data_IF_761627625333
#
_entry.id   IF_761627625333
#
_cell.length_a   1.000
_cell.length_b   1.000
_cell.length_c   1.000
_cell.angle_alpha   90.00
_cell.angle_beta   90.00
_cell.angle_gamma   90.00
#
_symmetry.space_group_name_H-M   'P 1'
#
loop_
_entity.id
_entity.type
_entity.pdbx_description
1 polymer ?
#
# COMPACT_ATOMS: atom_id res chain seq x y z
N UNK A 1 15.84 -26.32 -16.34
CA UNK A 1 16.75 -26.14 -15.46
C UNK A 1 16.83 -26.16 -14.33
N UNK A 2 18.52 -26.56 -13.96
CA UNK A 2 18.33 -26.19 -12.15
C UNK A 2 17.96 -25.23 -11.75
N UNK A 3 17.14 -24.98 -10.76
CA UNK A 3 16.86 -23.79 -9.92
C UNK A 3 18.24 -23.08 -9.06
N UNK A 4 18.39 -22.21 -9.80
CA UNK A 4 19.87 -21.61 -8.54
C UNK A 4 19.17 -21.05 -7.72
N UNK A 5 18.28 -21.68 -6.47
CA UNK A 5 17.90 -20.94 -5.13
C UNK A 5 18.93 -21.14 -4.71
N UNK A 6 20.63 -21.37 -4.28
CA UNK A 6 21.56 -20.97 -3.42
C UNK A 6 21.83 -19.19 -3.78
N UNK A 7 21.39 -18.62 -4.92
CA UNK A 7 22.24 -17.34 -5.28
C UNK A 7 21.64 -16.38 -4.94
N UNK A 8 20.35 -16.64 -4.52
CA UNK A 8 19.62 -15.40 -4.07
C UNK A 8 20.05 -15.05 -3.05
N UNK A 9 19.69 -13.81 -2.52
CA UNK A 9 20.14 -13.25 -1.16
C UNK A 9 18.94 -13.66 -0.31
N UNK A 10 17.67 -13.92 -0.46
CA UNK A 10 16.55 -14.67 0.36
C UNK A 10 16.77 -15.96 0.90
N UNK A 11 17.68 -16.91 -0.15
CA UNK A 11 17.95 -18.17 0.65
C UNK A 11 19.41 -18.74 0.85
N UNK A 12 20.21 -17.11 1.28
CA UNK A 12 21.27 -17.26 1.81
C UNK A 12 21.11 -17.17 3.48
N UNK A 13 22.25 -18.03 3.98
CA UNK A 13 22.24 -18.05 5.40
C UNK A 13 22.74 -16.89 5.97
N UNK A 14 22.64 -16.49 7.03
CA UNK A 14 22.88 -15.23 8.12
C UNK A 14 24.03 -15.68 9.30
N UNK A 15 25.06 -15.14 9.03
CA UNK A 15 25.97 -15.88 9.14
C UNK A 15 25.93 -15.24 11.11
N UNK A 16 25.18 -14.60 11.45
CA UNK A 16 24.96 -14.31 12.78
C UNK A 16 23.76 -14.94 13.44
N UNK A 17 23.18 -16.62 12.24
CA UNK A 17 22.28 -17.04 13.44
C UNK A 17 22.80 -18.27 12.75
N UNK A 18 23.91 -18.70 12.51
CA UNK A 18 24.33 -20.22 12.34
C UNK A 18 23.94 -21.18 13.34
N UNK A 19 23.66 -20.55 14.83
CA UNK A 19 23.41 -21.30 15.90
C UNK A 19 22.18 -21.22 16.29
N UNK A 20 21.52 -20.22 15.78
CA UNK A 20 19.96 -19.88 16.69
C UNK A 20 19.19 -21.13 16.93
N UNK A 21 19.46 -22.08 16.94
CA UNK A 21 18.58 -23.40 18.01
C UNK A 21 19.15 -23.55 19.29
N UNK A 22 20.51 -23.08 19.38
CA UNK A 22 21.27 -23.20 20.92
C UNK A 22 21.25 -22.16 21.66
N UNK A 23 20.49 -20.58 20.99
CA UNK A 23 20.42 -20.10 21.65
C UNK A 23 19.29 -19.70 22.63
N UNK A 24 19.05 -18.92 23.53
CA UNK A 24 18.20 -18.73 24.52
C UNK A 24 17.44 -17.50 24.11
N UNK A 25 15.77 -18.05 24.66
CA UNK A 25 14.83 -17.27 24.41
C UNK A 25 15.53 -15.71 24.01
N UNK A 26 16.04 -15.47 25.34
CA UNK A 26 16.14 -13.47 24.87
C UNK A 26 17.52 -13.57 23.58
N UNK A 27 18.21 -14.23 23.62
CA UNK A 27 19.31 -13.75 22.54
C UNK A 27 18.96 -14.37 21.05
N UNK A 28 17.75 -14.98 20.81
CA UNK A 28 16.70 -15.00 19.35
C UNK A 28 15.47 -13.86 19.73
N UNK A 29 15.22 -13.47 20.39
CA UNK A 29 14.73 -12.16 20.25
C UNK A 29 14.97 -10.85 19.96
N UNK A 30 16.47 -10.94 20.37
CA UNK A 30 17.35 -9.78 20.62
C UNK A 30 18.42 -9.88 19.12
N UNK A 31 18.65 -11.25 18.79
CA UNK A 31 19.12 -11.35 17.16
C UNK A 31 17.77 -10.62 16.10
N UNK A 32 16.59 -11.37 16.15
CA UNK A 32 15.28 -11.13 15.85
C UNK A 32 15.71 -9.75 15.53
N UNK A 33 15.38 -8.84 16.49
CA UNK A 33 15.10 -7.58 16.49
C UNK A 33 16.64 -6.37 15.80
N UNK A 34 17.97 -6.75 16.08
CA UNK A 34 18.83 -6.53 15.22
C UNK A 34 19.28 -6.63 13.83
N UNK A 35 18.63 -7.69 13.19
CA UNK A 35 17.91 -7.93 11.69
C UNK A 35 16.84 -7.19 11.66
N UNK A 36 15.71 -6.78 12.28
CA UNK A 36 15.02 -5.94 11.82
C UNK A 36 14.79 -4.52 12.02
N UNK A 37 16.33 -4.12 13.00
CA UNK A 37 16.52 -2.60 12.52
C UNK A 37 17.02 -2.31 11.33
N UNK A 38 17.61 -3.22 10.19
CA UNK A 38 17.73 -3.22 9.03
C UNK A 38 16.96 -2.67 8.26
N UNK A 39 15.83 -3.43 8.13
CA UNK A 39 15.05 -3.21 7.19
C UNK A 39 14.90 -1.79 7.17
N UNK A 40 14.71 -0.65 7.63
CA UNK A 40 14.47 0.61 7.65
C UNK A 40 15.35 1.63 6.51
N UNK A 41 16.24 0.83 7.23
CA UNK A 41 17.83 1.63 6.18
C UNK A 41 17.55 0.72 4.73
N UNK A 42 17.41 -0.28 4.51
CA UNK A 42 17.29 -0.77 3.20
C UNK A 42 16.02 -0.66 2.65
N UNK A 43 14.95 -0.13 3.42
CA UNK A 43 13.67 0.63 2.76
C UNK A 43 14.06 2.19 2.25
N UNK A 44 15.13 2.70 3.01
CA UNK A 44 15.43 4.39 2.70
C UNK A 44 16.49 4.19 1.29
N UNK A 45 16.77 2.83 0.86
CA UNK A 45 17.51 3.37 -0.40
C UNK A 45 16.34 3.01 -1.54
N UNK A 46 15.39 2.68 -1.54
CA UNK A 46 14.39 2.30 -2.62
C UNK A 46 13.40 3.08 -2.89
N UNK A 47 14.02 4.60 -2.17
CA UNK A 47 12.45 5.62 -1.78
C UNK A 47 12.22 6.34 -3.07
N UNK A 48 13.65 6.46 -4.03
CA UNK A 48 13.53 6.95 -5.74
C UNK A 48 12.24 6.22 -6.28
N UNK A 49 12.13 5.08 -6.29
CA UNK A 49 11.73 3.81 -6.76
C UNK A 49 10.33 4.20 -5.98
N UNK A 50 9.96 4.20 -5.19
CA UNK A 50 8.74 3.91 -4.35
C UNK A 50 8.08 5.60 -4.31
N UNK A 51 8.86 6.31 -4.76
CA UNK A 51 8.41 8.24 -5.29
C UNK A 51 8.01 7.45 -6.75
N UNK A 52 8.97 7.08 -7.80
CA UNK A 52 8.32 6.15 -8.96
C UNK A 52 7.13 6.15 -9.10
N UNK A 53 6.96 5.44 -8.10
CA UNK A 53 5.72 4.14 -8.33
C UNK A 53 4.40 5.03 -8.13
N UNK A 54 4.51 5.96 -6.92
CA UNK A 54 3.56 6.47 -6.44
C UNK A 54 3.04 7.86 -7.26
N UNK A 55 4.06 8.42 -8.22
CA UNK A 55 3.42 9.24 -9.19
C UNK A 55 2.44 8.87 -10.35
N UNK A 56 3.18 7.20 -10.59
CA UNK A 56 2.29 6.52 -11.68
C UNK A 56 1.01 5.95 -11.21
N UNK A 57 0.89 5.75 -9.79
CA UNK A 57 -0.24 5.37 -9.16
C UNK A 57 -1.19 6.46 -9.44
N UNK A 58 -1.07 7.53 -8.84
CA UNK A 58 -1.76 8.77 -8.92
C UNK A 58 -2.16 9.35 -9.87
N UNK A 59 -1.34 9.53 -11.11
CA UNK A 59 -2.05 9.24 -12.75
C UNK A 59 -2.74 9.08 -12.99
N UNK A 60 -2.58 7.22 -12.17
CA UNK A 60 -3.97 6.15 -12.76
C UNK A 60 -5.08 6.54 -12.13
N UNK A 61 -4.89 7.06 -10.74
CA UNK A 61 -6.15 7.17 -10.21
C UNK A 61 -6.52 8.22 -10.79
N UNK A 62 -6.27 9.44 -10.96
CA UNK A 62 -7.05 11.18 -11.45
C UNK A 62 -7.60 10.79 -12.71
N UNK A 63 -7.34 9.25 -13.07
CA UNK A 63 -7.87 8.89 -14.84
C UNK A 63 -8.80 7.76 -14.44
N UNK A 64 -9.19 7.56 -13.42
CA UNK A 64 -10.13 6.77 -12.68
C UNK A 64 -9.63 5.41 -12.69
N UNK A 65 -8.42 5.05 -12.64
CA UNK A 65 -7.77 3.51 -12.52
C UNK A 65 -7.26 3.70 -11.09
N UNK A 66 -6.96 1.73 -11.14
CA UNK A 66 -7.37 1.35 -9.91
C UNK A 66 -5.88 0.92 -9.45
N UNK A 67 -5.69 0.65 -7.69
CA UNK A 67 -4.37 0.15 -7.68
C UNK A 67 -4.38 -1.41 -6.93
N UNK A 68 -3.93 -2.13 -7.96
CA UNK A 68 -4.41 -3.99 -7.77
C UNK A 68 -2.84 -4.48 -7.40
N UNK A 69 -2.71 -5.06 -6.37
CA UNK A 69 -1.80 -5.58 -5.64
C UNK A 69 -1.89 -7.16 -6.02
N UNK A 70 -0.78 -8.12 -6.38
CA UNK A 70 -0.74 -9.38 -6.48
C UNK A 70 0.61 -10.07 -6.01
N UNK A 71 -0.02 -11.44 -5.33
CA UNK A 71 1.06 -11.69 -4.41
C UNK A 71 0.35 -12.91 -4.38
N UNK A 72 1.86 -14.03 -4.03
CA UNK A 72 1.40 -15.52 -3.03
C UNK A 72 1.75 -15.44 -1.71
N UNK A 73 1.30 -16.30 -0.96
CA UNK A 73 1.29 -16.57 0.84
C UNK A 73 1.49 -14.82 1.46
N UNK A 74 2.78 -14.84 2.41
CA UNK A 74 2.88 -13.67 2.78
C UNK A 74 2.64 -12.60 2.09
N UNK A 75 3.28 -12.30 0.60
CA UNK A 75 3.19 -11.22 0.08
C UNK A 75 1.88 -10.73 -0.33
N UNK A 76 1.19 -11.89 -0.98
CA UNK A 76 -0.69 -11.76 -1.09
C UNK A 76 -1.47 -11.05 0.30
N UNK A 77 -0.96 -11.93 1.47
CA UNK A 77 -1.76 -11.42 2.29
C UNK A 77 -1.44 -9.89 3.07
N UNK A 78 0.22 -9.39 2.48
CA UNK A 78 0.25 -8.15 2.99
C UNK A 78 -0.33 -6.66 1.88
N UNK A 79 -0.47 -7.59 0.50
CA UNK A 79 -1.35 -7.04 -0.15
C UNK A 79 -2.81 -6.90 0.07
N UNK A 80 -3.29 -7.96 0.48
CA UNK A 80 -4.74 -7.61 1.21
C UNK A 80 -4.92 -6.83 2.35
N UNK A 81 -4.14 -7.34 3.09
CA UNK A 81 -4.12 -6.31 4.45
C UNK A 81 -3.71 -4.80 4.33
N UNK A 82 -3.00 -4.33 3.12
CA UNK A 82 -3.14 -2.80 3.15
C UNK A 82 -4.02 -2.21 2.12
N UNK A 83 -4.47 -2.60 1.15
CA UNK A 83 -5.56 -2.76 0.68
C UNK A 83 -7.11 -2.29 1.44
N UNK A 84 -7.11 -3.44 2.57
CA UNK A 84 -8.46 -3.45 3.76
C UNK A 84 -8.38 -2.03 4.15
N UNK A 85 -7.15 -1.64 4.97
CA UNK A 85 -7.11 -0.23 5.46
C UNK A 85 -7.72 0.41 4.68
N UNK A 86 -7.36 1.17 3.17
CA UNK A 86 -7.99 1.49 2.82
C UNK A 86 -8.87 2.65 2.96
N UNK A 87 -10.17 2.23 3.17
CA UNK A 87 -11.57 2.39 2.62
C UNK A 87 -11.71 2.99 4.09
N UNK A 88 -11.63 2.53 5.62
CA UNK A 88 -11.75 2.83 6.91
C UNK A 88 -10.76 4.13 7.13
N UNK A 89 -9.49 4.79 6.63
CA UNK A 89 -8.78 5.65 6.76
C UNK A 89 -8.41 6.44 5.65
N UNK A 90 -9.00 6.55 4.08
CA UNK A 90 -8.92 7.51 3.44
C UNK A 90 -10.31 7.64 2.83
N UNK A 91 -11.16 6.89 3.38
CA UNK A 91 -12.73 6.71 3.24
C UNK A 91 -12.84 6.46 1.28
N UNK A 92 -11.85 5.71 0.61
CA UNK A 92 -12.12 5.31 -0.85
C UNK A 92 -13.09 4.02 -0.78
N UNK A 93 -13.59 4.08 -2.13
CA UNK A 93 -14.32 2.49 -2.46
C UNK A 93 -13.21 1.71 -2.56
N UNK A 94 -13.93 0.48 -2.09
CA UNK A 94 -13.36 -0.59 -1.60
C UNK A 94 -12.59 -1.31 -2.74
N UNK A 95 -13.19 -0.74 -4.04
CA UNK A 95 -12.64 -1.63 -5.16
C UNK A 95 -11.40 -0.82 -5.50
N UNK A 96 -11.31 0.28 -5.12
CA UNK A 96 -10.11 1.34 -5.21
C UNK A 96 -8.46 0.96 -5.77
N UNK A 97 -8.33 0.52 -4.30
CA UNK A 97 -6.92 -0.76 -3.49
C UNK A 97 -7.97 -1.87 -3.36
N UNK A 98 -7.10 -2.86 -4.49
CA UNK A 98 -7.97 -4.27 -3.63
C UNK A 98 -5.98 -5.34 -3.74
N UNK A 99 -6.34 -6.05 -2.64
CA UNK A 99 -5.14 -7.12 -2.95
C UNK A 99 -5.85 -8.83 -3.59
N UNK A 100 -5.06 -8.94 -4.44
CA UNK A 100 -5.60 -10.65 -4.91
C UNK A 100 -4.53 -11.13 -4.40
N UNK A 101 -4.64 -12.37 -4.21
CA UNK A 101 -4.07 -13.41 -3.51
C UNK A 101 -3.83 -14.76 -4.39
N UNK A 102 -2.81 -15.09 -4.60
CA UNK A 102 -2.85 -16.72 -5.42
C UNK A 102 -3.82 -17.97 -4.73
N UNK A 103 -4.71 -18.72 -5.25
CA UNK A 103 -5.13 -19.59 -4.56
C UNK A 103 -6.41 -18.77 -4.03
N UNK A 104 -7.00 -17.38 -4.26
CA UNK A 104 -8.02 -16.71 -3.92
C UNK A 104 -8.66 -16.59 -2.51
N UNK A 105 -9.06 -16.55 -2.08
CA UNK A 105 -9.89 -15.97 -0.39
C UNK A 105 -9.36 -17.10 0.46
N UNK A 106 -9.76 -18.24 0.17
CA UNK A 106 -8.47 -19.28 1.20
C UNK A 106 -7.30 -19.06 1.11
N UNK A 107 -6.93 -19.21 0.83
CA UNK A 107 -5.03 -18.56 0.90
C UNK A 107 -4.83 -17.22 1.96
N UNK A 108 -5.70 -16.95 2.61
CA UNK A 108 -5.62 -15.90 3.43
C UNK A 108 -5.31 -16.82 4.97
N UNK A 109 -6.44 -17.65 4.75
CA UNK A 109 -6.14 -18.17 6.36
C UNK A 109 -5.44 -19.59 6.15
N UNK A 110 -4.96 -20.60 4.83
CA UNK A 110 -4.84 -21.32 4.42
C UNK A 110 -3.80 -21.49 3.61
N UNK A 111 -2.66 -22.65 3.67
CA UNK A 111 -1.76 -22.41 2.36
C UNK A 111 -2.33 -23.25 1.07
N UNK A 112 -2.17 -23.22 0.20
CA UNK A 112 -2.47 -23.44 -1.05
C UNK A 112 -1.31 -24.25 -1.49
N UNK A 113 -1.39 -24.99 -1.95
CA UNK A 113 -0.09 -25.68 -2.70
C UNK A 113 -0.44 -25.14 -4.11
N UNK A 114 0.83 -24.90 -4.74
CA UNK A 114 0.99 -25.50 -6.11
C UNK A 114 0.41 -23.79 -6.62
N UNK A 115 -0.05 -22.94 -6.26
CA UNK A 115 -0.58 -21.46 -6.41
C UNK A 115 0.31 -20.85 -6.85
N UNK A 116 1.25 -21.15 -5.96
CA UNK A 116 2.54 -19.90 -6.54
C UNK A 116 3.26 -19.95 -7.67
N UNK A 117 3.66 -21.24 -7.93
CA UNK A 117 3.64 -21.87 -9.50
C UNK A 117 3.37 -21.84 -10.52
N UNK A 118 2.35 -21.47 -10.54
CA UNK A 118 1.10 -21.11 -11.61
C UNK A 118 0.80 -20.03 -12.66
N UNK A 119 2.08 -19.34 -13.19
CA UNK A 119 1.83 -18.56 -14.32
C UNK A 119 0.92 -18.22 -15.08
N UNK A 120 0.15 -19.06 -15.27
CA UNK A 120 -1.58 -19.21 -16.02
C UNK A 120 -2.15 -18.81 -14.93
N UNK A 121 -2.44 -19.31 -13.96
CA UNK A 121 -3.42 -18.57 -12.91
C UNK A 121 -3.15 -17.20 -12.62
N UNK A 122 -1.78 -16.31 -12.50
CA UNK A 122 -1.59 -15.32 -12.24
C UNK A 122 -2.16 -14.37 -13.78
N UNK A 123 -2.43 -14.57 -14.74
CA UNK A 123 -2.46 -14.37 -16.03
C UNK A 123 -4.63 -14.34 -15.76
N UNK A 124 -5.05 -15.36 -15.63
CA UNK A 124 -6.40 -15.75 -15.25
C UNK A 124 -6.94 -14.93 -14.46
N UNK A 125 -6.10 -14.48 -12.64
CA UNK A 125 -6.40 -13.57 -11.78
C UNK A 125 -6.54 -12.21 -12.26
N UNK A 126 -5.37 -12.09 -12.83
CA UNK A 126 -5.53 -10.65 -14.06
C UNK A 126 -6.94 -10.02 -14.68
N UNK A 127 -7.38 -11.18 -15.83
CA UNK A 127 -8.52 -11.34 -16.13
C UNK A 127 -9.61 -11.02 -15.19
N UNK A 128 -9.97 -11.83 -14.35
CA UNK A 128 -10.77 -12.11 -13.53
C UNK A 128 -10.55 -10.50 -12.83
N UNK A 129 -10.46 -9.88 -12.37
CA UNK A 129 -9.80 -8.97 -11.46
C UNK A 129 -10.40 -7.29 -12.35
N UNK A 130 -10.76 -7.87 -14.03
CA UNK A 130 -10.91 -6.99 -14.97
C UNK A 130 -9.92 -5.65 -14.73
N UNK A 131 -8.73 -6.04 -14.87
CA UNK A 131 -7.51 -5.49 -15.48
C UNK A 131 -7.55 -4.53 -16.66
N UNK A 132 -7.71 -3.31 -16.35
CA UNK A 132 -7.74 -2.46 -17.50
C UNK A 132 -6.47 -1.59 -17.48
N UNK A 133 -6.00 -0.90 -18.89
CA UNK A 133 -5.27 0.17 -19.30
C UNK A 133 -5.14 1.41 -18.21
N UNK A 134 -6.09 1.52 -17.70
CA UNK A 134 -6.13 2.41 -16.54
C UNK A 134 -5.87 2.20 -15.41
N UNK A 135 -5.79 0.98 -14.67
CA UNK A 135 -4.93 -0.07 -13.62
C UNK A 135 -3.49 0.14 -13.73
N UNK A 136 -3.48 0.18 -12.27
CA UNK A 136 -2.02 0.22 -11.73
C UNK A 136 -2.01 -1.31 -10.79
N UNK A 137 -1.06 -2.60 -11.66
CA UNK A 137 -0.51 -3.75 -11.16
C UNK A 137 0.37 -3.77 -10.00
N UNK A 138 0.38 -4.43 -9.34
CA UNK A 138 1.66 -4.03 -8.20
C UNK A 138 2.04 -5.92 -7.78
N UNK A 139 3.11 -6.34 -8.55
CA UNK A 139 3.17 -7.70 -8.72
C UNK A 139 4.52 -8.08 -7.27
N UNK A 140 3.85 -8.76 -6.55
CA UNK A 140 4.49 -8.67 -4.67
C UNK A 140 5.99 -10.34 -4.74
N UNK A 141 6.25 -10.24 -4.78
CA UNK A 141 7.54 -11.46 -4.48
C UNK A 141 8.77 -11.18 -3.89
N UNK A 142 8.63 -11.69 -2.26
CA UNK A 142 10.28 -11.59 -1.49
C UNK A 142 11.59 -12.05 -2.55
N UNK A 143 10.97 -13.24 -3.12
CA UNK A 143 12.18 -14.19 -3.94
C UNK A 143 12.60 -13.64 -5.52
N UNK A 144 11.65 -12.77 -5.99
CA UNK A 144 11.23 -12.09 -7.38
C UNK A 144 11.51 -12.88 -8.76
N UNK A 145 10.92 -14.61 -8.11
CA UNK A 145 11.05 -14.90 -9.33
C UNK A 145 9.45 -15.76 -9.69
N UNK A 146 8.64 -15.50 -8.38
CA UNK A 146 7.60 -16.48 -8.35
C UNK A 146 6.68 -16.06 -9.37
N UNK A 147 6.46 -17.50 -10.18
CA UNK A 147 5.61 -17.84 -11.53
C UNK A 147 4.66 -17.37 -11.73
N UNK A 148 3.41 -17.32 -10.27
CA UNK A 148 2.12 -16.82 -10.57
C UNK A 148 2.27 -15.02 -10.72
N UNK A 149 3.23 -14.69 -9.53
CA UNK A 149 3.62 -13.16 -10.33
C UNK A 149 4.07 -12.33 -11.50
N UNK A 150 4.98 -13.17 -12.18
CA UNK A 150 5.19 -13.43 -13.29
C UNK A 150 4.68 -13.03 -14.41
N UNK A 151 3.11 -14.00 -14.00
CA UNK A 151 1.97 -14.31 -14.89
C UNK A 151 1.35 -12.69 -14.87
N UNK A 152 1.34 -12.81 -13.43
CA UNK A 152 -0.01 -11.05 -13.37
C UNK A 152 1.31 -9.88 -14.00
N UNK A 153 2.36 -9.77 -14.18
CA UNK A 153 3.14 -8.92 -14.68
C UNK A 153 2.82 -8.79 -15.94
N UNK A 154 3.31 -9.79 -16.75
CA UNK A 154 2.71 -10.20 -17.92
C UNK A 154 1.45 -9.70 -18.73
N UNK A 155 0.55 -10.55 -18.12
CA UNK A 155 -0.95 -10.10 -18.48
C UNK A 155 -1.53 -8.70 -17.97
N UNK A 156 -1.01 -8.26 -17.20
CA UNK A 156 -0.82 -6.69 -16.94
C UNK A 156 -0.88 -5.75 -18.05
N UNK A 157 0.35 -6.00 -18.59
CA UNK A 157 1.43 -5.76 -20.13
C UNK A 157 0.28 -5.94 -21.01
N UNK A 158 -0.08 -6.99 -21.70
CA UNK A 158 -0.75 -7.25 -22.59
C UNK A 158 -2.09 -6.71 -22.36
N UNK A 159 -2.77 -5.88 -21.01
CA UNK A 159 -4.08 -5.17 -21.08
C UNK A 159 -3.61 -3.92 -21.08
N UNK A 160 -2.42 -3.26 -21.28
CA UNK A 160 -1.54 -2.11 -21.11
C UNK A 160 -1.92 -1.84 -20.08
N UNK A 161 -1.87 -2.16 -18.81
CA UNK A 161 -1.95 -1.73 -17.59
C UNK A 161 -0.15 -1.10 -17.07
N UNK A 162 -0.71 0.09 -16.03
CA UNK A 162 0.77 0.10 -15.67
C UNK A 162 1.12 -1.09 -14.82
N UNK A 163 2.85 -1.52 -14.74
CA UNK A 163 3.71 -2.23 -14.17
C UNK A 163 4.38 -1.94 -12.91
N UNK A 164 4.22 -2.70 -11.84
CA UNK A 164 5.21 -2.60 -10.65
C UNK A 164 5.45 -3.40 -10.23
N UNK A 165 6.75 -4.04 -9.90
CA UNK A 165 7.99 -5.15 -9.63
C UNK A 165 8.27 -4.76 -7.79
N UNK A 166 7.76 -5.86 -6.73
CA UNK A 166 8.27 -5.67 -5.18
C UNK A 166 9.15 -6.39 -5.64
N UNK A 167 9.96 -6.44 -4.87
CA UNK A 167 11.25 -7.67 -4.86
C UNK A 167 12.36 -7.68 -3.45
N UNK A 168 12.51 -8.46 -2.80
CA UNK A 168 14.06 -8.47 -1.45
C UNK A 168 14.91 -9.04 -2.55
N UNK A 169 15.49 -8.92 -3.58
CA UNK A 169 16.77 -9.48 -4.14
C UNK A 169 17.35 -8.99 -5.41
N UNK A 170 18.88 -8.63 -6.10
CA UNK A 170 18.79 -7.34 -5.76
C UNK A 170 18.99 -7.34 -7.89
N UNK A 171 18.62 -8.57 -8.29
CA UNK A 171 18.31 -8.17 -10.09
C UNK A 171 17.28 -10.12 -9.91
N UNK A 172 16.36 -9.31 -9.63
CA UNK A 172 14.73 -10.29 -9.61
C UNK A 172 14.26 -10.56 -11.40
N UNK A 173 13.87 -11.28 -11.71
CA UNK A 173 13.41 -12.04 -12.25
C UNK A 173 11.58 -11.21 -12.92
N UNK A 174 10.80 -10.72 -12.07
CA UNK A 174 10.10 -10.16 -12.03
C UNK A 174 10.24 -8.67 -12.33
N UNK A 175 11.65 -8.17 -12.38
CA UNK A 175 11.83 -6.73 -12.39
C UNK A 175 12.20 -6.50 -14.05
N UNK A 176 11.80 -7.44 -14.75
CA UNK A 176 12.52 -7.09 -16.33
C UNK A 176 11.26 -6.81 -17.03
N UNK A 177 11.02 -5.55 -17.83
CA UNK A 177 9.89 -5.02 -18.36
C UNK A 177 9.11 -4.82 -17.69
N UNK A 178 8.96 -4.34 -16.39
CA UNK A 178 7.82 -3.40 -15.89
C UNK A 178 8.25 -2.07 -15.79
N UNK A 179 6.97 -0.88 -15.51
CA UNK A 179 7.36 0.13 -15.38
C UNK A 179 8.38 0.91 -14.45
N UNK A 180 8.18 0.34 -13.38
CA UNK A 180 8.86 0.42 -12.27
C UNK A 180 9.20 -0.51 -11.53
N UNK A 181 10.26 -0.77 -11.21
CA UNK A 181 11.38 -1.56 -9.81
C UNK A 181 11.52 -1.69 -8.81
N UNK A 182 11.07 -1.76 -7.89
CA UNK A 182 11.67 -1.65 -6.20
C UNK A 182 11.85 -3.05 -5.83
N UNK A 183 13.06 -2.65 -5.42
CA UNK A 183 14.02 -4.20 -5.06
C UNK A 183 14.44 -3.61 -3.48
N UNK A 184 13.95 -4.02 -2.57
CA UNK A 184 14.94 -3.50 -1.26
C UNK A 184 15.10 -4.71 -0.65
N UNK A 185 16.47 -4.51 -0.59
CA UNK A 185 17.79 -5.60 0.03
C UNK A 185 18.20 -5.41 1.32
N UNK A 186 17.39 -6.54 2.06
CA UNK A 186 16.89 -6.63 3.45
C UNK A 186 18.03 -7.44 4.18
N UNK A 187 18.97 -7.70 3.12
CA UNK A 187 20.02 -9.22 3.75
C UNK A 187 18.91 -10.75 4.03
N UNK A 188 20.28 -11.26 4.43
CA UNK A 188 19.57 -12.98 4.56
C UNK A 188 18.82 -12.89 5.88
N UNK A 189 17.73 -13.81 5.95
CA UNK A 189 16.49 -13.86 6.81
C UNK A 189 17.04 -14.91 8.16
N UNK A 190 17.22 -14.50 9.45
CA UNK A 190 17.50 -14.73 10.59
C UNK A 190 17.17 -17.18 10.64
N UNK A 191 15.91 -17.63 10.13
CA UNK A 191 15.59 -18.54 9.62
C UNK A 191 16.08 -18.57 8.04
N UNK A 192 17.23 -19.24 7.53
CA UNK A 192 17.08 -19.07 6.42
C UNK A 192 15.91 -19.45 5.22
N UNK A 193 15.44 -18.55 4.32
CA UNK A 193 14.62 -18.63 3.52
C UNK A 193 13.19 -18.21 4.19
N UNK A 194 13.01 -18.12 5.81
CA UNK A 194 11.77 -17.51 5.71
C UNK A 194 11.60 -16.32 5.43
N UNK A 195 11.25 -15.79 4.28
CA UNK A 195 11.18 -14.72 3.98
C UNK A 195 9.85 -14.00 4.42
N UNK A 196 9.02 -14.02 5.15
CA UNK A 196 7.77 -13.67 6.31
C UNK A 196 8.35 -12.65 7.06
N UNK A 197 9.57 -12.55 7.31
CA UNK A 197 10.47 -11.88 8.56
C UNK A 197 10.68 -11.06 7.91
N UNK A 198 12.15 -10.15 7.56
CA UNK A 198 12.60 -8.81 6.94
C UNK A 198 11.85 -8.32 6.24
N UNK A 199 12.14 -9.30 4.58
CA UNK A 199 11.42 -8.77 3.70
C UNK A 199 9.62 -8.83 3.50
N UNK A 200 8.85 -9.42 4.62
CA UNK A 200 7.81 -9.43 4.56
C UNK A 200 7.53 -7.85 5.09
N UNK A 201 8.17 -7.56 6.08
CA UNK A 201 8.31 -6.34 7.13
C UNK A 201 8.97 -4.79 5.67
N UNK A 202 9.40 -5.43 5.26
CA UNK A 202 9.85 -4.44 3.73
C UNK A 202 8.57 -4.06 3.22
N UNK A 203 8.01 -5.24 2.50
CA UNK A 203 6.95 -5.74 1.50
C UNK A 203 5.67 -4.42 2.22
N UNK A 204 5.87 -5.03 3.90
CA UNK A 204 4.34 -3.97 4.12
C UNK A 204 4.91 -2.33 4.76
N UNK A 205 6.42 -2.25 4.81
CA UNK A 205 6.48 -0.61 4.61
C UNK A 205 6.57 0.47 3.00
N UNK A 206 6.81 -0.67 2.38
CA UNK A 206 6.48 0.03 0.59
C UNK A 206 5.72 -0.06 0.28
N UNK A 207 4.39 -0.98 1.07
CA UNK A 207 2.75 -1.06 0.52
C UNK A 207 1.97 0.40 0.72
N UNK A 208 1.97 0.32 2.40
CA UNK A 208 2.16 1.44 3.09
C UNK A 208 2.53 2.94 2.80
N UNK A 209 3.87 2.98 1.98
CA UNK A 209 3.82 4.18 1.65
C UNK A 209 3.52 4.47 0.35
N UNK A 210 3.16 3.43 -0.87
CA UNK A 210 2.37 3.35 -1.71
C UNK A 210 1.28 4.08 -1.65
N UNK A 211 0.44 3.52 -0.77
CA UNK A 211 -0.82 4.14 -0.74
C UNK A 211 -1.20 5.22 0.41
N UNK A 212 -0.50 5.19 1.24
CA UNK A 212 -0.48 6.60 1.99
C UNK A 212 0.20 7.68 1.22
N UNK A 213 1.05 7.78 0.29
CA UNK A 213 1.60 8.86 -0.14
C UNK A 213 0.39 9.11 -1.47
N UNK A 214 0.24 7.89 -1.80
CA UNK A 214 -0.85 8.40 -3.13
C UNK A 214 -2.16 9.03 -2.60
N UNK A 215 -2.85 8.81 -1.63
CA UNK A 215 -4.22 9.01 -1.29
C UNK A 215 -3.61 10.49 -0.44
N UNK A 216 -2.34 10.97 0.12
CA UNK A 216 -1.82 12.48 0.57
C UNK A 216 -1.80 13.30 -1.00
N UNK A 217 -1.34 12.85 -2.13
CA UNK A 217 -1.29 13.66 -3.79
C UNK A 217 -2.91 13.70 -3.58
N UNK A 218 -3.75 12.84 -3.92
CA UNK A 218 -5.33 13.06 -4.03
C UNK A 218 -5.83 13.67 -2.88
N UNK A 219 -5.50 14.31 -2.11
CA UNK A 219 -6.08 15.12 -1.45
C UNK A 219 -7.08 14.49 0.11
N UNK A 220 -6.62 13.16 0.13
CA UNK A 220 -7.35 12.67 1.34
C UNK A 220 -6.71 12.91 2.73
N UNK A 221 -5.80 13.90 2.74
CA UNK A 221 -4.91 14.37 3.99
C UNK A 221 -5.18 15.54 3.88
N UNK A 222 -5.23 16.58 5.42
CA UNK A 222 -5.06 18.17 5.56
C UNK A 222 -4.14 18.46 6.33
N UNK A 223 -2.84 18.66 6.14
CA UNK A 223 -1.97 18.74 6.96
C UNK A 223 -1.41 17.30 7.33
N UNK A 224 -1.49 16.83 8.50
CA UNK A 224 -1.18 15.27 9.12
C UNK A 224 -2.13 14.72 9.55
N UNK A 225 -3.60 15.23 9.31
CA UNK A 225 -4.93 14.74 9.60
C UNK A 225 -6.09 13.97 8.47
N UNK A 226 -6.33 13.11 8.84
CA UNK A 226 -7.50 11.61 8.08
C UNK A 226 -8.48 12.61 8.13
N UNK A 227 -8.42 13.43 7.03
CA UNK A 227 -10.37 14.72 6.69
C UNK A 227 -10.80 13.69 5.49
N UNK A 228 -10.57 12.51 5.39
CA UNK A 228 -12.09 11.94 4.26
C UNK A 228 -11.99 10.03 5.17
N UNK A 229 -11.92 10.47 6.82
CA UNK A 229 -12.16 9.27 7.19
C UNK A 229 -13.90 9.11 7.50
N UNK A 230 -14.02 7.96 6.94
CA UNK A 230 -15.29 7.43 7.27
C UNK A 230 -16.03 6.97 8.87
N UNK A 231 -16.72 7.71 9.25
CA UNK A 231 -17.11 7.98 10.65
C UNK A 231 -17.84 7.18 11.48
N UNK A 232 -17.95 5.36 11.02
CA UNK A 232 -18.66 4.18 10.95
C UNK A 232 -18.43 3.71 12.69
N UNK A 233 -17.90 4.21 13.26
CA UNK A 233 -17.68 3.93 14.71
C UNK A 233 -17.69 4.86 16.09
N UNK A 234 -18.15 4.88 16.87
CA UNK A 234 -17.75 5.91 17.83
C UNK A 234 -16.28 6.29 18.24
N UNK A 235 -15.11 5.49 18.21
CA UNK A 235 -14.15 6.76 17.86
C UNK A 235 -13.95 7.20 16.95
N UNK A 236 -14.57 6.63 15.68
CA UNK A 236 -14.17 7.27 14.20
C UNK A 236 -15.17 8.94 14.44
N UNK A 237 -16.02 8.87 15.39
CA UNK A 237 -17.18 10.14 15.27
C UNK A 237 -16.46 11.43 16.24
N UNK A 238 -15.37 10.69 17.25
CA UNK A 238 -14.97 11.66 18.49
C UNK A 238 -13.78 11.87 17.33
N UNK A 239 -12.84 11.11 16.78
CA UNK A 239 -11.84 11.75 15.95
C UNK A 239 -12.58 12.64 15.36
N UNK A 240 -13.01 12.90 14.64
CA UNK A 240 -13.86 13.65 13.61
C UNK A 240 -14.11 15.26 14.10
N UNK A 241 -14.61 15.18 15.26
CA UNK A 241 -15.00 16.16 15.67
C UNK A 241 -13.85 16.81 16.52
N UNK A 242 -12.76 15.90 16.82
CA UNK A 242 -11.29 16.73 17.18
C UNK A 242 -10.34 17.07 16.09
N UNK A 243 -11.15 16.60 14.91
CA UNK A 243 -10.10 17.06 13.97
C UNK A 243 -10.40 18.39 13.56
N UNK A 244 -11.82 18.30 13.39
CA UNK A 244 -12.68 19.76 13.08
C UNK A 244 -12.25 20.97 13.90
N UNK A 245 -11.81 20.59 15.42
CA UNK A 245 -11.60 21.20 16.42
C UNK A 245 -10.07 21.87 16.00
N UNK A 246 -9.28 21.08 16.09
CA UNK A 246 -8.04 21.16 16.19
C UNK A 246 -7.89 22.07 14.86
N UNK A 247 -8.49 21.91 13.61
CA UNK A 247 -8.20 22.84 12.21
C UNK A 247 -8.61 24.30 12.23
N UNK A 248 -10.02 24.33 13.25
CA UNK A 248 -10.78 25.90 13.27
C UNK A 248 -10.91 26.19 14.12
N UNK A 249 -10.17 25.87 15.11
CA UNK A 249 -10.46 26.23 16.53
C UNK A 249 -11.38 26.70 17.31
N UNK A 250 -12.78 25.92 16.87
CA UNK A 250 -13.78 26.14 17.31
C UNK A 250 -14.15 25.01 18.49
N UNK A 251 -15.19 25.34 19.31
CA UNK A 251 -15.50 24.32 20.18
C UNK A 251 -16.17 22.85 20.23
N UNK A 252 -16.62 22.04 21.13
CA UNK A 252 -16.93 20.68 20.74
C UNK A 252 -18.55 20.71 19.46
N UNK A 253 -19.07 21.35 20.27
CA UNK A 253 -20.41 21.31 19.75
C UNK A 253 -20.75 22.28 18.52
N UNK A 254 -19.89 23.62 18.42
CA UNK A 254 -20.06 23.52 16.82
C UNK A 254 -19.25 22.70 16.16
N UNK A 255 -18.06 22.36 16.27
CA UNK A 255 -17.25 21.46 15.62
C UNK A 255 -18.45 20.40 14.64
N UNK A 256 -19.37 20.05 16.14
CA UNK A 256 -20.52 18.80 16.02
C UNK A 256 -21.83 19.70 14.75
N UNK A 257 -22.16 20.45 14.88
CA UNK A 257 -23.17 21.24 14.20
C UNK A 257 -22.30 21.42 12.62
N UNK A 258 -20.84 22.17 12.71
CA UNK A 258 -20.45 22.02 11.34
C UNK A 258 -20.03 20.61 10.75
N UNK A 259 -20.00 19.93 10.95
CA UNK A 259 -19.85 18.09 10.38
C UNK A 259 -20.98 18.02 10.15
N UNK A 260 -22.12 18.43 10.59
CA UNK A 260 -23.36 17.91 10.63
C UNK A 260 -24.23 18.65 8.92
N UNK A 261 -23.45 20.46 9.18
CA UNK A 261 -23.94 21.06 8.16
C UNK A 261 -23.30 20.71 7.04
N UNK A 262 -22.01 20.44 7.14
CA UNK A 262 -20.74 19.64 5.85
C UNK A 262 -21.63 18.04 5.57
N UNK A 263 -22.37 17.81 6.24
CA UNK A 263 -23.20 16.29 5.72
C UNK A 263 -22.03 15.19 6.30
N UNK A 264 -21.39 15.40 6.93
CA UNK A 264 -20.49 14.67 7.60
C UNK A 264 -18.96 14.25 7.27
N UNK A 265 -19.10 15.12 5.31
CA UNK A 265 -17.20 15.50 5.37
C UNK A 265 -16.79 16.58 6.13
N UNK A 266 -15.41 15.92 6.51
CA UNK A 266 -14.62 16.77 7.46
C UNK A 266 -13.59 17.91 6.52
N UNK A 267 -13.67 17.68 4.86
CA UNK A 267 -12.95 18.31 4.04
C UNK A 267 -13.94 19.43 3.67
N UNK A 268 -15.06 19.44 3.29
CA UNK A 268 -16.06 20.44 3.40
C UNK A 268 -16.39 21.40 4.58
N UNK A 269 -16.51 20.76 5.74
CA UNK A 269 -16.83 21.74 6.64
C UNK A 269 -15.53 22.04 7.27
N UNK A 270 -14.23 22.00 6.91
CA UNK A 270 -13.34 22.68 6.88
C UNK A 270 -13.03 23.68 6.07
N UNK A 271 -13.25 23.83 4.66
CA UNK A 271 -13.30 24.51 3.90
C UNK A 271 -14.58 25.58 3.88
N UNK A 272 -15.52 25.29 4.31
CA UNK A 272 -16.68 25.98 5.02
C UNK A 272 -16.46 27.14 5.92
N UNK A 273 -15.95 26.76 7.25
CA UNK A 273 -15.50 27.52 8.30
C UNK A 273 -14.45 28.23 7.79
N UNK A 274 -13.24 27.53 7.07
CA UNK A 274 -11.88 28.84 7.32
C UNK A 274 -12.17 29.29 5.91
N UNK A 275 -13.06 29.54 4.94
CA UNK A 275 -13.25 30.06 3.93
C UNK A 275 -14.40 30.93 3.95
N UNK A 276 -14.72 31.04 5.01
CA UNK A 276 -15.68 31.66 5.08
C UNK A 276 -17.83 31.03 4.18
N UNK A 277 -17.72 30.43 3.63
CA UNK A 277 -18.58 29.92 2.64
C UNK A 277 -19.47 28.76 2.97
N UNK A 278 -20.63 28.81 2.23
CA UNK A 278 -21.56 28.07 2.06
C UNK A 278 -21.00 26.82 2.07
N UNK A 279 -22.26 25.16 2.04
CA UNK A 279 -21.88 24.17 2.18
C UNK A 279 -21.47 23.98 0.31
N UNK A 280 -22.55 24.24 -0.58
CA UNK A 280 -22.36 24.01 -1.73
C UNK A 280 -20.90 25.21 -2.45
N UNK A 281 -20.31 25.92 -2.18
CA UNK A 281 -19.33 27.07 -2.72
C UNK A 281 -18.08 26.09 -1.89
N UNK A 282 -17.90 25.52 -1.08
CA UNK A 282 -16.69 24.87 -0.46
C UNK A 282 -16.79 23.30 -1.31
N UNK A 283 -18.14 22.74 -1.43
CA UNK A 283 -17.81 21.77 -2.56
C UNK A 283 -17.41 21.91 -3.47
N UNK A 284 -17.83 22.81 -4.66
CA UNK A 284 -17.30 23.83 -5.66
C UNK A 284 -15.88 23.97 -5.51
N UNK A 285 -15.45 24.44 -4.53
CA UNK A 285 -14.13 24.84 -4.41
C UNK A 285 -13.61 23.49 -4.19
N UNK A 286 -13.66 22.11 -3.23
CA UNK A 286 -12.86 21.30 -3.72
C UNK A 286 -12.71 20.49 -4.58
N UNK A 287 -14.07 20.59 -5.38
CA UNK A 287 -14.48 19.72 -6.63
C UNK A 287 -12.70 20.51 -7.37
N UNK A 288 -12.51 21.62 -7.54
CA UNK A 288 -11.91 22.78 -8.66
C UNK A 288 -10.53 22.37 -8.15
N UNK A 289 -10.42 21.88 -7.12
CA UNK A 289 -8.86 21.81 -6.03
C UNK A 289 -8.62 20.11 -6.28
N UNK A 290 -9.16 19.23 -6.68
CA UNK A 290 -8.85 17.79 -6.93
C UNK A 290 -9.29 17.34 -5.65
N UNK A 291 -9.92 17.49 -4.79
CA UNK A 291 -10.07 17.38 -3.03
C UNK A 291 -9.20 17.93 -2.34
N UNK A 292 -8.00 18.59 -2.74
CA UNK A 292 -7.11 19.26 -1.64
C UNK A 292 -7.29 20.64 -0.90
N UNK A 293 -7.59 19.91 0.59
CA UNK A 293 -8.54 21.23 1.44
C UNK A 293 -7.71 22.41 1.34
N UNK A 294 -5.98 22.22 1.42
CA UNK A 294 -5.33 23.58 1.33
C UNK A 294 -5.43 24.31 0.18
N UNK A 295 -5.59 23.72 -1.19
CA UNK A 295 -6.07 24.65 -2.27
C UNK A 295 -7.46 25.65 -2.17
N UNK A 296 -8.40 24.42 -1.54
CA UNK A 296 -9.21 25.00 -1.62
C UNK A 296 -9.48 26.00 -1.02
N UNK A 297 -9.34 25.98 0.01
CA UNK A 297 -9.39 27.14 1.57
C UNK A 297 -8.54 28.74 0.54
N UNK A 298 -7.34 27.71 0.15
CA UNK A 298 -6.56 29.24 -0.34
C UNK A 298 -7.27 30.04 -1.84
N UNK A 299 -8.32 29.20 -2.54
CA UNK A 299 -8.47 29.48 -4.08
C UNK A 299 -9.52 30.81 -3.57
N UNK A 300 -9.62 31.81 -4.39
CA UNK A 300 -10.18 33.17 -4.75
C UNK A 300 -11.26 32.74 -5.18
N UNK A 301 -12.26 33.84 -4.76
CA UNK A 301 -13.37 34.00 -5.58
C UNK A 301 -13.21 34.43 -7.43
#
# INVERSE_FOLDING_TARGET
>A
MKDNLHELQTEMRNTASEQLDQMTALEVVTLMNEEDQKVSLAVKHALTEVAAAVEVIVQAMEQGGRLLYFGAGTSGRLGVLDASECPPTFGTDPSLVRGIIAGGSAALVEVIEGAEDSLELGREDVERAGVTAKDVVVGIAASGRTPYVRGVLEGAKEKQAKTISLSCNPDPDISHGVDVSINVMVGPEVVTGSTRLKAGTATKMILNMLTTASMVQLGKVYGNLMVNLQATNRKLRERAKHIVMQVTNLGYEEAEQLITAASGDLRVAIVMQKAALTKEQAEERLRIAGGKVHQAIAASS
#
